data_IF_744175322693
#
_entry.id   IF_744175322693
#
_cell.length_a   1.000
_cell.length_b   1.000
_cell.length_c   1.000
_cell.angle_alpha   90.00
_cell.angle_beta   90.00
_cell.angle_gamma   90.00
#
_symmetry.space_group_name_H-M   'P 1'
#
loop_
_entity.id
_entity.type
_entity.pdbx_description
1 polymer ?
#
# COMPACT_ATOMS: atom_id res chain seq x y z
N UNK A 1 -56.66 -9.89 6.48
CA UNK A 1 -55.20 -10.77 6.88
C UNK A 1 -54.50 -10.32 5.51
N UNK A 2 -53.67 -9.63 5.33
CA UNK A 2 -52.80 -9.66 4.45
C UNK A 2 -51.91 -11.11 4.63
N UNK A 3 -52.05 -11.55 3.61
CA UNK A 3 -50.86 -12.47 2.85
C UNK A 3 -49.16 -11.71 2.47
N UNK A 4 -48.78 -11.95 3.51
CA UNK A 4 -46.97 -11.91 3.24
C UNK A 4 -46.36 -12.97 2.11
N UNK A 5 -46.55 -12.02 1.29
CA UNK A 5 -45.38 -12.32 -0.22
C UNK A 5 -44.36 -12.13 0.05
N UNK A 6 -43.60 -13.56 0.77
CA UNK A 6 -42.09 -13.66 0.75
C UNK A 6 -41.36 -13.26 -0.33
N UNK A 7 -40.88 -12.36 -0.18
CA UNK A 7 -39.50 -11.67 -1.51
C UNK A 7 -38.25 -13.02 -1.41
N UNK A 8 -38.75 -14.17 -2.31
CA UNK A 8 -37.91 -14.96 -2.70
C UNK A 8 -36.94 -14.33 -3.36
N UNK A 9 -36.07 -13.74 -2.93
CA UNK A 9 -34.92 -13.23 -3.63
C UNK A 9 -34.25 -14.25 -4.29
N UNK A 10 -34.78 -14.28 -6.05
CA UNK A 10 -33.99 -15.29 -6.98
C UNK A 10 -32.94 -14.98 -7.13
N UNK A 11 -31.98 -16.30 -6.17
CA UNK A 11 -30.52 -16.25 -6.08
C UNK A 11 -29.81 -16.86 -7.22
N UNK A 12 -29.83 -15.78 -8.02
CA UNK A 12 -28.92 -15.74 -9.40
C UNK A 12 -27.52 -16.44 -9.13
N UNK A 13 -27.90 -17.92 -9.51
CA UNK A 13 -26.39 -18.83 -9.91
C UNK A 13 -25.88 -18.31 -10.81
N UNK A 14 -24.88 -17.85 -10.80
CA UNK A 14 -23.71 -17.62 -11.91
C UNK A 14 -22.88 -18.97 -12.59
N UNK A 15 -22.94 -19.35 -14.06
CA UNK A 15 -21.90 -20.23 -14.37
C UNK A 15 -20.63 -19.72 -13.94
N UNK A 16 -19.71 -20.89 -13.55
CA UNK A 16 -18.73 -20.36 -13.04
C UNK A 16 -17.60 -19.57 -14.15
N UNK A 17 -17.23 -18.77 -13.98
CA UNK A 17 -16.64 -17.69 -15.01
C UNK A 17 -16.27 -16.84 -13.79
N UNK A 18 -16.33 -15.58 -14.90
CA UNK A 18 -15.73 -14.18 -14.99
C UNK A 18 -17.08 -13.47 -14.09
N UNK A 19 -18.45 -14.13 -14.13
CA UNK A 19 -19.31 -13.36 -13.18
C UNK A 19 -19.52 -13.75 -12.06
N UNK A 20 -19.40 -14.87 -11.95
CA UNK A 20 -19.08 -16.15 -10.49
C UNK A 20 -17.85 -15.05 -9.38
N UNK A 21 -16.51 -15.26 -9.91
CA UNK A 21 -15.66 -14.76 -9.61
C UNK A 21 -15.97 -13.23 -9.75
N UNK A 22 -16.77 -12.69 -10.36
CA UNK A 22 -16.77 -10.76 -10.06
C UNK A 22 -17.47 -10.68 -8.45
N UNK A 23 -18.82 -11.85 -8.77
CA UNK A 23 -19.78 -11.89 -7.43
C UNK A 23 -18.84 -11.72 -5.91
N UNK A 24 -18.37 -13.55 -6.11
CA UNK A 24 -17.36 -13.36 -4.94
C UNK A 24 -16.33 -12.38 -4.66
N UNK A 25 -15.59 -11.81 -5.60
CA UNK A 25 -14.48 -10.13 -5.12
C UNK A 25 -15.84 -8.98 -4.27
N UNK A 26 -16.73 -9.03 -5.27
CA UNK A 26 -17.66 -7.99 -4.66
C UNK A 26 -18.41 -8.14 -3.25
N UNK A 27 -18.78 -9.76 -3.12
CA UNK A 27 -19.18 -10.04 -2.38
C UNK A 27 -18.61 -9.69 -0.48
N UNK A 28 -17.29 -9.72 -0.69
CA UNK A 28 -16.18 -9.58 0.46
C UNK A 28 -16.43 -8.12 0.67
N UNK A 29 -16.64 -8.03 1.85
CA UNK A 29 -17.14 -6.60 2.60
C UNK A 29 -15.99 -5.78 3.11
N UNK A 30 -14.82 -6.64 3.61
CA UNK A 30 -13.90 -6.58 3.96
C UNK A 30 -12.50 -6.13 2.58
N UNK A 31 -12.58 -6.61 1.77
CA UNK A 31 -12.14 -6.52 0.35
C UNK A 31 -10.94 -7.34 0.34
N UNK A 32 -11.05 -8.21 1.47
CA UNK A 32 -9.16 -8.97 1.07
C UNK A 32 -9.05 -9.95 -0.35
N UNK A 33 -10.80 -10.20 -0.82
CA UNK A 33 -10.79 -11.40 -1.89
C UNK A 33 -10.51 -10.31 -3.53
N UNK A 34 -10.01 -9.09 -2.75
CA UNK A 34 -10.17 -8.13 -4.14
C UNK A 34 -8.80 -7.93 -4.50
N UNK A 35 -8.15 -9.44 -4.90
CA UNK A 35 -7.13 -10.09 -5.84
C UNK A 35 -6.93 -9.62 -7.32
N UNK A 36 -5.60 -9.41 -7.81
CA UNK A 36 -5.85 -9.29 -9.12
C UNK A 36 -4.10 -9.73 -9.49
N UNK A 37 -3.71 -9.94 -10.86
CA UNK A 37 -2.55 -10.37 -11.48
C UNK A 37 -1.70 -9.05 -11.70
N UNK A 38 -0.31 -8.54 -11.39
CA UNK A 38 0.27 -7.47 -11.19
C UNK A 38 0.91 -7.24 -12.77
N UNK A 39 1.03 -7.88 -13.32
CA UNK A 39 2.03 -8.47 -14.50
C UNK A 39 3.48 -7.33 -14.42
N UNK A 40 4.02 -7.86 -13.68
CA UNK A 40 5.41 -6.95 -13.59
C UNK A 40 6.24 -7.33 -14.53
N UNK A 41 6.24 -8.52 -15.25
CA UNK A 41 7.17 -8.37 -16.76
C UNK A 41 7.20 -7.48 -17.68
N UNK A 42 5.22 -7.23 -18.13
CA UNK A 42 4.90 -6.87 -18.86
C UNK A 42 4.92 -4.90 -18.54
N UNK A 43 5.02 -4.94 -17.22
CA UNK A 43 4.79 -3.53 -17.18
C UNK A 43 6.12 -3.40 -16.70
N UNK A 44 7.17 -3.64 -17.19
CA UNK A 44 8.76 -3.39 -16.94
C UNK A 44 8.80 -3.51 -18.25
N UNK A 45 8.37 -4.12 -19.49
CA UNK A 45 8.60 -4.33 -20.57
C UNK A 45 8.11 -2.83 -21.26
N UNK A 46 7.03 -2.77 -20.89
CA UNK A 46 6.01 -1.25 -21.76
C UNK A 46 7.06 -0.63 -20.84
N UNK A 47 7.63 0.15 -19.78
CA UNK A 47 8.43 1.16 -19.32
C UNK A 47 9.37 1.28 -19.84
N UNK A 48 10.31 0.00 -20.85
CA UNK A 48 11.22 -0.29 -21.12
C UNK A 48 11.05 0.42 -22.80
N UNK A 49 10.55 -0.07 -23.38
CA UNK A 49 9.77 0.34 -24.90
C UNK A 49 9.65 1.88 -24.46
N UNK A 50 9.04 2.75 -23.60
CA UNK A 50 9.09 3.97 -23.54
C UNK A 50 10.07 5.24 -23.20
N UNK A 51 10.90 3.98 -22.50
CA UNK A 51 11.94 4.87 -22.52
C UNK A 51 13.17 4.98 -23.60
N UNK A 52 13.17 3.79 -24.10
CA UNK A 52 13.88 3.58 -25.46
C UNK A 52 12.96 4.61 -26.56
N UNK A 53 11.96 4.48 -27.02
CA UNK A 53 11.19 5.32 -27.52
C UNK A 53 11.42 7.26 -27.64
N UNK A 54 11.99 7.50 -26.04
CA UNK A 54 11.87 8.74 -25.40
C UNK A 54 13.55 8.92 -25.64
N UNK A 55 14.58 7.69 -25.86
CA UNK A 55 15.84 7.79 -25.87
C UNK A 55 16.35 8.11 -27.75
N UNK A 56 15.38 8.08 -28.53
CA UNK A 56 15.37 7.99 -29.63
C UNK A 56 15.03 9.12 -30.41
N UNK A 57 13.99 9.91 -29.34
CA UNK A 57 13.73 11.45 -29.62
C UNK A 57 14.51 12.31 -29.06
N UNK A 58 15.30 12.05 -27.60
CA UNK A 58 16.34 12.95 -27.09
C UNK A 58 17.58 13.09 -28.42
N UNK A 59 17.95 11.92 -29.14
CA UNK A 59 18.96 11.71 -29.54
C UNK A 59 18.70 12.53 -30.86
N UNK A 60 17.63 12.45 -31.73
CA UNK A 60 16.90 13.65 -32.82
C UNK A 60 17.33 14.28 -32.10
N UNK A 61 16.75 15.29 -31.18
CA UNK A 61 16.67 16.23 -30.69
C UNK A 61 18.03 16.72 -30.51
N UNK A 62 18.89 15.95 -29.80
CA UNK A 62 20.46 16.16 -30.24
C UNK A 62 21.10 16.85 -31.30
N UNK A 63 20.89 16.08 -32.20
CA UNK A 63 20.81 15.74 -33.84
C UNK A 63 20.54 17.16 -34.35
N UNK A 64 19.62 18.06 -34.52
CA UNK A 64 18.66 19.25 -34.16
C UNK A 64 19.66 20.47 -34.06
N UNK A 65 19.95 20.00 -32.80
CA UNK A 65 20.67 21.32 -31.68
C UNK A 65 21.84 21.12 -32.12
N UNK A 66 22.97 20.36 -32.91
CA UNK A 66 24.13 19.75 -33.60
C UNK A 66 23.67 20.64 -34.97
N UNK A 67 22.69 20.70 -35.64
CA UNK A 67 22.46 20.94 -37.27
C UNK A 67 22.20 22.85 -36.82
N UNK A 68 21.72 23.17 -35.82
CA UNK A 68 21.52 24.65 -35.22
C UNK A 68 22.57 25.34 -34.75
N UNK A 69 23.22 24.52 -34.32
CA UNK A 69 24.92 25.22 -33.60
C UNK A 69 25.74 25.61 -34.75
N UNK A 70 25.74 24.35 -36.21
CA UNK A 70 26.89 25.03 -37.22
C UNK A 70 25.96 26.23 -37.76
N UNK A 71 24.67 25.47 -38.68
CA UNK A 71 24.18 26.48 -39.55
C UNK A 71 23.60 27.81 -39.00
N UNK A 72 24.07 27.91 -37.64
CA UNK A 72 23.73 29.42 -37.19
C UNK A 72 25.09 30.32 -37.12
N UNK A 73 26.00 29.79 -38.03
CA UNK A 73 27.09 29.94 -38.66
C UNK A 73 26.80 30.97 -39.84
N UNK A 74 26.46 30.69 -40.42
CA UNK A 74 25.91 31.14 -41.95
C UNK A 74 25.24 32.45 -41.67
N UNK A 75 25.07 33.61 -41.84
CA UNK A 75 24.63 35.00 -41.92
C UNK A 75 23.65 34.80 -42.15
N UNK A 76 23.06 34.23 -43.30
CA UNK A 76 21.73 34.44 -43.50
C UNK A 76 20.57 33.48 -42.99
N UNK A 77 21.01 32.73 -42.38
CA UNK A 77 20.54 31.41 -41.61
C UNK A 77 20.29 31.61 -39.68
N UNK A 78 21.75 32.24 -39.48
CA UNK A 78 21.57 32.99 -38.03
C UNK A 78 20.78 33.59 -37.35
N UNK A 79 20.05 34.73 -38.01
CA UNK A 79 19.13 35.64 -37.81
C UNK A 79 17.50 34.49 -37.58
N UNK A 80 17.29 34.27 -38.21
CA UNK A 80 16.21 33.26 -38.29
C UNK A 80 15.88 32.34 -37.49
N UNK A 81 17.33 31.10 -36.95
CA UNK A 81 17.57 29.87 -36.21
C UNK A 81 17.20 30.80 -34.99
N UNK A 82 18.52 32.05 -34.44
CA UNK A 82 18.19 32.43 -33.53
C UNK A 82 16.75 32.60 -32.47
N UNK A 83 16.27 33.62 -33.66
CA UNK A 83 15.00 33.71 -33.39
C UNK A 83 13.74 32.74 -32.79
N UNK A 84 14.02 31.93 -33.47
CA UNK A 84 12.91 30.53 -33.47
C UNK A 84 13.19 29.64 -32.22
N UNK A 85 14.98 29.74 -31.97
CA UNK A 85 15.39 28.66 -30.79
C UNK A 85 14.97 29.20 -29.29
N UNK A 86 14.64 30.47 -29.38
CA UNK A 86 14.81 31.34 -28.01
C UNK A 86 13.78 31.85 -27.62
N UNK A 87 12.42 32.01 -28.81
CA UNK A 87 10.89 32.82 -28.51
C UNK A 87 10.24 31.37 -29.41
N UNK A 88 9.29 30.89 -28.67
CA UNK A 88 7.82 29.61 -29.04
C UNK A 88 7.20 30.87 -30.07
N UNK A 89 6.68 32.19 -29.93
CA UNK A 89 5.65 32.75 -30.88
C UNK A 89 6.79 32.64 -32.30
N UNK A 90 7.83 33.15 -32.44
CA UNK A 90 8.62 32.83 -33.75
C UNK A 90 8.49 31.67 -33.62
N UNK A 91 9.29 30.61 -33.18
CA UNK A 91 9.03 29.39 -33.65
C UNK A 91 7.62 28.93 -34.24
N UNK A 92 6.51 29.39 -32.95
CA UNK A 92 5.68 28.51 -33.67
C UNK A 92 4.85 29.49 -35.05
N UNK A 93 5.40 30.75 -35.41
CA UNK A 93 4.85 31.56 -36.60
C UNK A 93 5.27 31.08 -37.75
N UNK A 94 6.85 30.78 -37.18
CA UNK A 94 7.68 30.23 -38.56
C UNK A 94 7.71 29.11 -39.15
N UNK A 95 6.68 28.16 -38.19
CA UNK A 95 6.23 26.24 -39.03
C UNK A 95 5.32 26.61 -40.15
N UNK A 96 4.34 27.81 -39.50
CA UNK A 96 3.09 28.22 -40.28
C UNK A 96 3.38 29.27 -41.52
N UNK A 97 4.30 29.93 -41.65
CA UNK A 97 4.66 30.88 -42.54
C UNK A 97 4.96 30.33 -43.95
N UNK A 98 4.34 30.24 -44.86
CA UNK A 98 5.05 30.12 -46.55
C UNK A 98 6.12 30.63 -46.87
N UNK A 99 6.21 31.96 -46.58
CA UNK A 99 6.88 32.85 -46.93
C UNK A 99 8.81 32.45 -46.21
N UNK A 100 8.56 31.69 -44.87
CA UNK A 100 10.04 31.38 -44.16
C UNK A 100 10.89 30.53 -44.83
N UNK A 101 12.20 30.50 -45.17
CA UNK A 101 12.98 30.19 -45.48
C UNK A 101 13.79 28.92 -45.06
N UNK A 102 13.02 28.76 -43.64
CA UNK A 102 13.07 27.64 -43.09
C UNK A 102 11.80 26.87 -42.34
N UNK A 103 10.92 27.02 -43.35
CA UNK A 103 10.14 26.35 -42.64
C UNK A 103 9.88 24.97 -42.64
N UNK A 104 10.36 23.98 -43.67
CA UNK A 104 10.96 22.89 -43.44
C UNK A 104 11.48 22.21 -42.09
N UNK A 105 12.49 23.38 -42.05
CA UNK A 105 13.65 22.46 -40.68
C UNK A 105 12.48 22.99 -39.32
N UNK A 106 11.61 24.21 -39.30
CA UNK A 106 10.62 24.50 -38.27
C UNK A 106 9.74 23.20 -37.98
N UNK A 107 9.24 23.22 -39.38
CA UNK A 107 8.19 21.93 -38.86
C UNK A 107 8.61 20.92 -38.57
N UNK A 108 9.81 19.81 -39.38
CA UNK A 108 10.51 19.10 -38.31
C UNK A 108 10.67 18.87 -36.71
N UNK A 109 11.15 20.00 -36.10
CA UNK A 109 11.43 20.18 -35.38
C UNK A 109 9.88 20.50 -34.28
N UNK A 110 9.16 21.14 -34.94
CA UNK A 110 8.10 21.09 -34.06
C UNK A 110 7.30 19.59 -33.97
N UNK A 111 7.21 18.61 -35.26
CA UNK A 111 6.63 17.50 -35.14
C UNK A 111 7.37 17.06 -33.81
N UNK A 112 8.89 16.65 -34.07
CA UNK A 112 9.52 16.24 -33.19
C UNK A 112 9.28 16.78 -31.41
N UNK A 113 8.73 17.93 -31.43
CA UNK A 113 8.55 18.86 -30.07
C UNK A 113 6.99 17.69 -29.17
N UNK A 114 6.18 18.22 -30.62
CA UNK A 114 5.06 17.44 -30.07
C UNK A 114 5.20 15.90 -29.65
N UNK A 115 5.81 15.39 -30.63
CA UNK A 115 6.25 13.90 -30.51
C UNK A 115 7.02 13.36 -28.59
N UNK A 116 7.87 14.28 -28.17
CA UNK A 116 8.51 14.60 -27.22
C UNK A 116 7.40 14.59 -26.16
N UNK A 117 6.51 15.56 -26.27
CA UNK A 117 5.46 16.14 -25.11
C UNK A 117 4.63 15.15 -25.11
N UNK A 118 4.00 13.71 -25.75
CA UNK A 118 3.10 12.87 -25.92
C UNK A 118 3.85 11.82 -25.20
N UNK A 119 4.71 11.45 -25.55
CA UNK A 119 5.84 10.42 -25.29
C UNK A 119 6.27 10.64 -23.81
N UNK A 120 6.81 11.41 -23.32
CA UNK A 120 7.02 12.09 -22.45
C UNK A 120 6.17 12.27 -21.19
N UNK A 121 4.33 12.20 -21.54
CA UNK A 121 3.44 12.19 -20.72
C UNK A 121 3.21 11.33 -20.74
N UNK A 122 3.04 9.89 -21.70
CA UNK A 122 2.59 8.83 -21.59
C UNK A 122 4.33 8.28 -20.82
N UNK A 123 5.08 8.39 -20.90
CA UNK A 123 5.79 7.57 -19.63
C UNK A 123 5.70 7.95 -18.21
N UNK A 124 5.86 9.27 -18.39
CA UNK A 124 5.37 9.80 -16.66
C UNK A 124 4.39 9.51 -15.87
N UNK A 125 3.07 8.94 -17.04
CA UNK A 125 1.91 8.83 -16.45
C UNK A 125 2.26 6.82 -16.06
N UNK A 126 2.64 6.26 -17.06
CA UNK A 126 3.00 4.86 -16.55
C UNK A 126 3.64 4.69 -15.44
N UNK A 127 4.91 5.48 -15.08
CA UNK A 127 5.70 5.66 -13.86
C UNK A 127 4.59 5.61 -13.03
N UNK A 128 4.19 6.67 -12.58
CA UNK A 128 3.43 6.99 -11.36
C UNK A 128 2.23 5.86 -11.33
N UNK A 129 1.42 5.07 -12.63
CA UNK A 129 0.80 4.07 -12.37
C UNK A 129 1.77 2.65 -11.97
N UNK A 130 2.75 2.33 -11.81
CA UNK A 130 3.25 1.61 -11.81
C UNK A 130 3.91 1.51 -10.81
N UNK A 131 4.62 2.51 -10.48
CA UNK A 131 5.32 2.86 -8.67
C UNK A 131 4.08 2.68 -7.90
N UNK A 132 2.60 3.08 -7.84
CA UNK A 132 1.67 2.82 -7.23
C UNK A 132 1.22 1.43 -6.90
N UNK A 133 1.48 0.57 -8.02
CA UNK A 133 1.41 -0.89 -7.90
C UNK A 133 2.42 -1.30 -7.46
N UNK A 134 3.18 -1.22 -7.57
CA UNK A 134 4.71 -1.67 -6.83
C UNK A 134 4.61 -1.33 -5.53
N UNK A 135 3.26 -0.27 -5.07
CA UNK A 135 3.36 0.37 -3.94
C UNK A 135 2.33 -0.48 -2.97
N UNK A 136 1.78 -1.17 -3.73
CA UNK A 136 0.43 -1.68 -3.05
C UNK A 136 1.13 -3.09 -2.45
N UNK A 137 -0.04 -3.88 -1.59
CA UNK A 137 0.46 -4.81 -0.89
C UNK A 137 -0.17 -6.00 -1.67
N UNK A 138 0.86 -7.30 -1.09
CA UNK A 138 0.35 -8.69 -2.01
C UNK A 138 -0.38 -9.08 -0.82
N UNK A 139 -1.62 -9.98 -1.23
CA UNK A 139 -2.32 -10.49 -0.30
C UNK A 139 -2.10 -12.05 0.66
N UNK A 140 -2.55 -11.75 1.86
CA UNK A 140 -2.48 -12.33 2.91
C UNK A 140 -2.46 -13.78 2.08
N UNK A 141 -1.72 -14.46 2.74
CA UNK A 141 -1.69 -15.85 2.48
C UNK A 141 -3.34 -16.61 2.59
N UNK A 142 -4.09 -16.20 4.01
CA UNK A 142 -5.31 -16.80 4.19
C UNK A 142 -6.49 -15.94 3.13
N UNK A 143 -6.49 -14.82 2.62
CA UNK A 143 -6.83 -14.49 1.51
C UNK A 143 -6.67 -15.18 -0.25
N UNK A 144 -5.30 -15.48 -0.41
CA UNK A 144 -5.09 -15.79 -1.69
C UNK A 144 -5.21 -17.55 -1.48
N UNK A 145 -5.63 -18.08 -0.09
CA UNK A 145 -5.99 -19.58 -0.19
C UNK A 145 -7.51 -19.41 -0.19
N UNK A 146 -8.12 -18.42 0.21
CA UNK A 146 -9.50 -18.62 0.01
C UNK A 146 -9.73 -18.06 -1.19
N UNK A 147 -9.15 -17.74 -2.10
CA UNK A 147 -9.26 -17.01 -3.19
C UNK A 147 -9.25 -18.44 -4.25
N UNK A 148 -7.75 -19.18 -3.70
CA UNK A 148 -7.85 -19.96 -5.02
C UNK A 148 -8.39 -21.07 -4.72
N UNK A 149 -9.32 -21.35 -3.40
CA UNK A 149 -10.47 -22.13 -2.90
C UNK A 149 -11.42 -22.04 -3.97
N UNK A 150 -12.26 -20.66 -4.15
CA UNK A 150 -13.28 -20.73 -5.16
C UNK A 150 -12.90 -20.52 -6.44
N UNK A 151 -11.50 -19.94 -6.73
CA UNK A 151 -10.84 -19.77 -8.36
C UNK A 151 -11.15 -21.59 -8.97
N UNK A 152 -10.59 -22.32 -7.75
CA UNK A 152 -10.50 -23.38 -8.33
C UNK A 152 -11.66 -24.44 -8.16
N UNK A 153 -12.86 -23.71 -8.38
CA UNK A 153 -14.13 -24.56 -7.61
C UNK A 153 -13.98 -25.77 -6.74
N UNK A 154 -13.23 -25.70 -5.43
CA UNK A 154 -12.74 -26.82 -4.65
C UNK A 154 -13.88 -27.58 -4.00
N UNK A 155 -14.11 -28.47 -3.56
CA UNK A 155 -15.06 -29.02 -3.28
C UNK A 155 -14.14 -29.98 -2.42
N UNK A 156 -14.27 -30.36 -1.32
CA UNK A 156 -13.83 -31.44 -0.29
C UNK A 156 -12.09 -31.45 -0.31
N UNK A 157 -11.37 -30.67 -0.82
CA UNK A 157 -10.54 -30.34 -0.86
C UNK A 157 -9.37 -30.79 -2.19
N UNK A 158 -10.82 -31.27 -3.17
CA UNK A 158 -10.28 -31.57 -4.48
C UNK A 158 -10.34 -30.34 -5.56
N UNK A 159 -9.30 -30.12 -6.37
CA UNK A 159 -9.79 -28.77 -6.99
C UNK A 159 -10.48 -29.55 -8.27
N UNK A 160 -11.51 -28.96 -9.37
CA UNK A 160 -12.73 -29.06 -10.17
C UNK A 160 -12.25 -28.69 -11.54
N UNK A 161 -12.22 -27.08 -11.73
CA UNK A 161 -12.11 -26.36 -13.01
C UNK A 161 -11.49 -25.30 -12.63
N UNK A 162 -10.42 -24.56 -12.79
CA UNK A 162 -10.50 -22.75 -13.07
C UNK A 162 -11.89 -22.11 -13.10
N UNK A 163 -12.32 -21.19 -13.21
CA UNK A 163 -13.28 -20.43 -12.61
C UNK A 163 -12.77 -19.34 -14.11
N UNK A 164 -11.65 -19.37 -14.68
CA UNK A 164 -11.26 -18.64 -15.95
C UNK A 164 -10.21 -20.13 -16.72
N UNK A 165 -10.34 -20.00 -17.87
CA UNK A 165 -9.54 -21.24 -18.45
C UNK A 165 -8.70 -20.40 -19.75
N UNK A 166 -7.57 -20.99 -20.77
CA UNK A 166 -6.84 -20.85 -20.93
C UNK A 166 -5.60 -20.02 -20.81
N UNK A 167 -5.33 -19.12 -21.40
CA UNK A 167 -4.00 -18.21 -20.40
C UNK A 167 -4.40 -17.81 -19.48
N UNK A 168 -5.38 -17.32 -19.04
CA UNK A 168 -6.22 -17.37 -17.40
C UNK A 168 -6.10 -17.75 -16.34
N UNK A 169 -5.86 -19.69 -16.46
CA UNK A 169 -5.62 -20.29 -15.55
C UNK A 169 -4.78 -20.35 -14.51
N UNK A 170 -3.88 -19.98 -15.16
CA UNK A 170 -2.35 -19.75 -14.29
C UNK A 170 -2.52 -18.46 -13.67
N UNK A 171 -3.17 -17.27 -13.82
CA UNK A 171 -2.84 -16.08 -13.28
C UNK A 171 -3.25 -15.90 -11.80
N UNK A 172 -3.25 -16.56 -10.84
CA UNK A 172 -3.41 -16.89 -9.57
C UNK A 172 -2.91 -17.80 -8.60
N UNK A 173 -2.28 -18.59 -9.23
CA UNK A 173 -1.33 -19.72 -8.78
C UNK A 173 0.04 -18.66 -7.61
N UNK A 174 0.62 -17.71 -8.64
CA UNK A 174 1.77 -17.43 -7.60
C UNK A 174 1.35 -16.58 -7.18
N UNK A 175 1.76 -16.26 -5.44
CA UNK A 175 1.22 -15.12 -4.12
C UNK A 175 2.25 -13.92 -4.67
N UNK A 176 3.58 -14.02 -4.99
CA UNK A 176 3.91 -13.43 -4.92
C UNK A 176 3.68 -12.28 -6.27
N UNK A 177 3.26 -12.46 -7.44
CA UNK A 177 2.84 -12.06 -8.52
C UNK A 177 1.52 -11.39 -8.37
N UNK A 178 0.76 -11.46 -7.11
CA UNK A 178 -0.42 -11.00 -6.94
C UNK A 178 -0.32 -9.48 -5.99
N UNK A 179 -1.58 -8.43 -5.80
CA UNK A 179 -1.64 -7.80 -5.59
C UNK A 179 -3.29 -7.27 -5.28
N UNK A 180 -3.02 -6.68 -4.08
CA UNK A 180 -4.64 -7.03 -3.18
C UNK A 180 -5.21 -5.25 -3.66
N UNK A 181 -5.75 -5.08 -4.05
CA UNK A 181 -6.65 -3.36 -4.37
C UNK A 181 -6.78 -3.15 -3.15
N UNK A 182 -7.29 -3.44 -1.89
CA UNK A 182 -7.86 -3.32 -0.74
C UNK A 182 -6.91 -3.15 0.26
N UNK A 183 -6.52 -1.77 0.96
CA UNK A 183 -5.67 -2.12 2.22
C UNK A 183 -6.09 -2.17 3.23
N UNK A 184 -6.37 -4.07 3.99
CA UNK A 184 -6.74 -4.09 4.97
C UNK A 184 -6.08 -3.11 6.26
N UNK A 185 -7.06 -2.11 6.89
CA UNK A 185 -6.75 -1.24 7.72
C UNK A 185 -6.13 -1.92 8.84
N UNK A 186 -4.85 -1.62 9.07
CA UNK A 186 -3.61 -1.86 10.37
C UNK A 186 -4.09 -3.20 10.80
N UNK A 187 -3.57 -4.46 9.96
CA UNK A 187 -3.31 -5.79 10.52
C UNK A 187 -2.13 -5.16 11.83
N UNK A 188 -2.50 -4.93 12.80
CA UNK A 188 -1.81 -4.61 14.08
C UNK A 188 -0.46 -6.39 14.12
N UNK A 189 0.61 -6.08 14.55
CA UNK A 189 1.32 -6.97 14.88
C UNK A 189 1.01 -7.61 15.69
N UNK A 190 -0.04 -7.51 16.87
CA UNK A 190 -0.87 -8.36 17.64
C UNK A 190 -1.63 -9.36 16.75
N UNK A 191 -2.30 -8.74 16.04
CA UNK A 191 -3.02 -9.36 15.46
C UNK A 191 -2.74 -11.06 14.30
N UNK A 192 -1.59 -10.59 13.66
CA UNK A 192 -0.53 -11.67 13.06
C UNK A 192 -0.05 -12.83 14.25
N UNK A 193 0.08 -12.18 15.58
CA UNK A 193 0.46 -12.92 16.63
C UNK A 193 -0.39 -14.13 17.15
N UNK A 194 -1.49 -13.39 17.86
CA UNK A 194 -2.84 -13.72 17.88
C UNK A 194 -3.43 -15.11 16.95
N UNK A 195 -3.57 -14.72 15.54
CA UNK A 195 -3.76 -15.44 14.37
C UNK A 195 -2.77 -16.40 14.68
N UNK A 196 -1.82 -16.56 15.02
CA UNK A 196 -0.19 -17.99 14.86
C UNK A 196 -0.41 -18.30 16.35
N UNK A 197 -0.86 -17.51 17.35
CA UNK A 197 -1.02 -18.60 18.81
C UNK A 197 -2.57 -19.05 19.25
N UNK A 198 -3.39 -18.48 18.71
CA UNK A 198 -4.45 -18.17 19.30
C UNK A 198 -5.38 -18.78 18.30
N UNK A 199 -5.68 -19.98 17.40
CA UNK A 199 -6.69 -20.03 16.32
C UNK A 199 -8.00 -20.29 17.05
N UNK A 200 -8.12 -20.80 18.24
CA UNK A 200 -9.26 -21.50 18.54
C UNK A 200 -10.29 -20.18 19.14
N UNK A 201 -9.23 -18.80 19.35
CA UNK A 201 -10.36 -17.61 19.80
C UNK A 201 -10.90 -16.32 18.73
N UNK A 202 -10.18 -17.39 17.08
CA UNK A 202 -10.76 -16.39 16.02
C UNK A 202 -11.51 -17.37 15.90
N UNK A 203 -11.87 -18.86 15.88
CA UNK A 203 -13.26 -19.94 15.67
C UNK A 203 -14.18 -19.37 15.80
N UNK A 204 -14.59 -18.41 17.17
CA UNK A 204 -15.92 -17.55 17.41
C UNK A 204 -16.38 -17.11 16.87
N UNK A 205 -17.18 -17.10 15.74
CA UNK A 205 -18.30 -16.03 15.06
C UNK A 205 -18.27 -15.68 14.25
N UNK A 206 -18.25 -16.65 13.11
CA UNK A 206 -18.64 -16.60 11.69
C UNK A 206 -19.95 -17.03 11.31
N UNK A 207 -20.79 -16.39 10.91
CA UNK A 207 -21.90 -16.97 10.15
C UNK A 207 -21.51 -17.60 8.99
N UNK A 208 -21.85 -19.28 8.95
CA UNK A 208 -21.48 -20.07 8.07
C UNK A 208 -22.89 -19.28 6.76
N UNK A 209 -21.95 -19.04 6.11
CA UNK A 209 -23.16 -18.99 4.80
C UNK A 209 -23.03 -20.05 4.21
N UNK A 210 -24.16 -20.74 3.47
CA UNK A 210 -24.64 -22.14 3.27
C UNK A 210 -24.06 -22.32 2.11
N UNK A 211 -23.06 -21.71 1.58
CA UNK A 211 -22.60 -21.97 -0.02
C UNK A 211 -21.10 -21.86 -0.27
N UNK A 212 -20.68 -21.30 0.89
CA UNK A 212 -18.92 -21.36 0.24
C UNK A 212 -18.37 -21.38 1.95
N UNK A 213 -17.76 -22.26 2.06
CA UNK A 213 -17.09 -23.22 3.15
C UNK A 213 -15.94 -22.16 3.66
N UNK A 214 -16.10 -20.43 3.13
CA UNK A 214 -15.53 -19.76 3.63
C UNK A 214 -15.70 -18.66 5.00
N UNK A 215 -14.71 -18.85 5.94
CA UNK A 215 -15.01 -18.43 7.58
C UNK A 215 -14.57 -16.84 7.13
N UNK A 216 -15.59 -16.18 6.95
CA UNK A 216 -15.37 -13.98 7.00
C UNK A 216 -14.95 -13.66 8.36
N UNK A 217 -13.75 -13.44 8.70
CA UNK A 217 -13.50 -13.31 10.27
C UNK A 217 -13.40 -11.69 10.14
N UNK A 218 -14.51 -10.83 10.75
CA UNK A 218 -14.61 -9.26 11.12
C UNK A 218 -13.56 -8.63 11.08
N UNK A 219 -12.83 -8.04 10.58
CA UNK A 219 -11.73 -7.42 10.93
C UNK A 219 -11.83 -6.28 12.10
N UNK A 220 -13.02 -5.69 12.17
CA UNK A 220 -13.43 -4.59 13.41
C UNK A 220 -13.31 -5.21 14.63
N UNK A 221 -13.80 -6.15 14.54
CA UNK A 221 -13.90 -7.23 16.33
C UNK A 221 -12.75 -7.97 16.40
N UNK A 222 -11.76 -8.51 15.93
CA UNK A 222 -9.87 -8.07 15.50
C UNK A 222 -9.70 -7.14 16.52
N UNK A 223 -9.94 -6.08 15.52
CA UNK A 223 -9.30 -4.42 16.31
C UNK A 223 -9.67 -4.22 17.66
N UNK A 224 -10.87 -4.63 18.08
CA UNK A 224 -11.40 -4.33 19.36
C UNK A 224 -10.82 -4.93 20.07
N UNK A 225 -10.54 -6.21 20.10
CA UNK A 225 -9.89 -7.47 20.77
C UNK A 225 -8.14 -7.34 20.98
N UNK A 226 -7.48 -7.05 20.25
CA UNK A 226 -6.28 -6.57 20.22
C UNK A 226 -6.16 -5.01 20.90
N UNK A 227 -6.94 -4.23 20.61
CA UNK A 227 -6.93 -2.67 21.56
C UNK A 227 -7.00 -3.18 23.05
N UNK A 228 -8.31 -4.00 23.37
CA UNK A 228 -8.59 -3.89 24.36
C UNK A 228 -7.72 -5.21 25.59
N UNK A 229 -7.11 -5.87 24.57
CA UNK A 229 -5.64 -6.59 25.37
C UNK A 229 -4.53 -5.49 25.37
N UNK A 230 -4.29 -4.50 24.39
CA UNK A 230 -3.18 -4.33 24.57
C UNK A 230 -3.81 -2.88 25.79
N UNK A 231 -4.93 -2.27 25.94
CA UNK A 231 -5.04 -1.19 27.10
C UNK A 231 -4.89 -2.13 28.56
N UNK A 232 -5.54 -3.35 28.41
CA UNK A 232 -5.15 -4.05 29.87
C UNK A 232 -3.70 -4.35 30.36
N UNK A 233 -3.22 -4.84 29.22
CA UNK A 233 -1.26 -4.85 29.46
C UNK A 233 -0.63 -3.48 29.88
N UNK A 234 -1.27 -2.22 29.47
CA UNK A 234 -0.51 -1.50 29.12
C UNK A 234 -1.14 -0.80 31.02
N UNK A 235 -2.59 -0.90 31.26
CA UNK A 235 -2.72 -0.47 32.89
C UNK A 235 -1.92 -1.64 33.94
N UNK A 236 -2.02 -3.37 33.28
CA UNK A 236 -1.33 -3.88 34.33
C UNK A 236 -0.01 -3.37 34.51
N UNK A 237 0.79 -3.34 33.48
CA UNK A 237 2.48 -2.52 33.82
C UNK A 237 2.66 -1.52 34.43
N UNK A 238 1.53 -0.22 34.54
CA UNK A 238 1.48 1.09 35.26
C UNK A 238 1.15 0.52 36.43
N UNK A 239 0.17 0.21 37.03
CA UNK A 239 -0.53 0.03 37.89
C UNK A 239 0.82 -1.15 38.78
N UNK A 240 0.99 -2.56 38.21
CA UNK A 240 1.97 -3.46 38.74
C UNK A 240 3.49 -2.57 39.30
N UNK A 241 3.66 -1.99 38.52
CA UNK A 241 4.77 -0.73 38.85
C UNK A 241 4.83 -0.05 39.65
N UNK A 242 3.86 0.73 39.81
CA UNK A 242 3.44 1.81 41.48
C UNK A 242 3.54 1.01 42.10
N UNK A 243 2.48 -0.31 42.40
CA UNK A 243 2.61 -1.02 43.41
C UNK A 243 3.97 -1.83 44.14
N UNK A 244 4.84 -2.62 43.09
CA UNK A 244 5.79 -3.33 43.41
C UNK A 244 6.60 -2.09 43.72
N UNK A 245 7.19 -0.80 43.12
CA UNK A 245 7.42 0.53 43.81
C UNK A 245 7.32 1.20 44.97
N UNK A 246 5.90 0.70 46.00
CA UNK A 246 5.42 0.83 46.90
C UNK A 246 6.20 0.40 48.08
N UNK A 247 6.33 -0.97 47.72
CA UNK A 247 7.12 -2.38 48.95
C UNK A 247 8.18 -2.33 48.90
N UNK A 248 8.98 -1.46 47.88
CA UNK A 248 10.47 -1.78 47.74
C UNK A 248 11.34 -0.36 48.74
N UNK A 249 11.84 -0.48 49.25
CA UNK A 249 12.61 0.48 50.61
C UNK A 249 14.15 1.00 50.21
N UNK A 250 14.58 0.37 49.12
CA UNK A 250 15.75 0.61 48.76
C UNK A 250 15.79 1.13 47.58
N UNK A 251 15.91 2.65 47.35
CA UNK A 251 16.59 3.78 46.49
C UNK A 251 16.78 3.49 45.11
N UNK A 252 18.21 2.30 45.41
CA UNK A 252 19.09 1.72 44.60
C UNK A 252 17.92 0.45 43.67
N UNK A 253 17.13 -0.29 44.01
CA UNK A 253 16.25 -1.13 43.50
C UNK A 253 15.28 -0.47 42.72
N UNK A 254 14.48 0.52 43.44
CA UNK A 254 13.61 1.55 42.82
C UNK A 254 14.04 2.10 41.77
N UNK A 255 15.07 3.04 41.44
CA UNK A 255 15.63 3.23 39.99
C UNK A 255 15.76 2.02 39.01
N UNK A 256 16.42 1.10 39.30
CA UNK A 256 16.66 -0.09 38.49
C UNK A 256 15.12 -0.93 38.19
N UNK A 257 13.61 -0.95 39.26
CA UNK A 257 12.84 -1.27 38.47
C UNK A 257 11.82 -0.07 37.85
N UNK A 258 11.98 1.26 37.88
CA UNK A 258 11.86 1.99 37.07
C UNK A 258 12.69 2.06 35.69
N UNK A 259 13.71 1.40 35.40
CA UNK A 259 14.23 0.91 34.08
C UNK A 259 13.63 0.07 33.59
N UNK A 260 13.64 -1.11 34.18
CA UNK A 260 12.93 -2.51 33.93
C UNK A 260 11.23 -2.11 33.13
N UNK A 261 10.32 -1.28 34.31
CA UNK A 261 9.30 -1.22 33.73
C UNK A 261 8.74 -0.13 32.77
N UNK A 262 10.01 0.29 32.50
CA UNK A 262 10.19 1.29 31.03
C UNK A 262 10.42 1.01 29.75
N UNK A 263 11.15 0.10 30.20
CA UNK A 263 11.59 -1.29 28.64
C UNK A 263 10.46 -2.35 28.55
N UNK A 264 10.14 -2.74 29.61
CA UNK A 264 9.27 -3.70 29.48
C UNK A 264 7.41 -3.14 28.92
N UNK A 265 7.08 -2.00 29.18
CA UNK A 265 6.64 -0.91 28.49
C UNK A 265 6.97 -0.45 27.25
N UNK A 266 7.80 -0.02 26.74
CA UNK A 266 8.51 0.07 25.61
C UNK A 266 8.63 -1.13 24.63
N UNK A 267 9.00 -2.09 24.88
CA UNK A 267 8.92 -3.55 24.39
C UNK A 267 7.42 -4.25 24.12
N UNK A 268 6.80 -4.17 25.09
CA UNK A 268 4.93 -4.65 25.03
C UNK A 268 4.59 -3.21 24.02
N UNK A 269 4.76 -1.97 24.02
CA UNK A 269 4.04 -1.16 22.68
C UNK A 269 4.62 -1.07 21.50
N UNK A 270 5.85 -1.79 21.24
CA UNK A 270 6.31 -1.92 20.24
C UNK A 270 6.29 -3.26 19.60
N UNK A 271 5.99 -4.51 20.26
CA UNK A 271 5.89 -5.88 19.79
C UNK A 271 4.20 -6.16 19.50
N UNK A 272 3.39 -5.02 19.95
CA UNK A 272 1.96 -4.89 20.40
C UNK A 272 0.86 -4.24 19.61
N UNK A 273 1.48 -2.63 19.15
CA UNK A 273 1.40 -1.91 18.43
C UNK A 273 1.55 -1.39 17.25
N UNK A 274 1.38 -0.46 16.00
CA UNK A 274 2.12 -0.16 14.74
C UNK A 274 2.88 1.49 15.23
N UNK A 275 2.66 1.51 16.61
CA UNK A 275 3.10 2.77 16.36
C UNK A 275 4.73 2.81 16.32
N UNK A 276 4.74 4.43 15.44
CA UNK A 276 5.64 5.12 14.71
C UNK A 276 7.02 5.28 15.98
N UNK A 277 8.41 5.56 15.34
CA UNK A 277 9.13 5.41 16.42
C UNK A 277 9.23 6.64 17.52
N UNK A 278 8.56 7.62 17.07
CA UNK A 278 8.49 8.79 18.05
C UNK A 278 7.46 8.81 18.63
N UNK A 279 6.19 8.29 18.47
CA UNK A 279 5.26 7.64 19.41
C UNK A 279 5.74 7.01 20.04
N UNK A 280 6.56 5.62 20.47
CA UNK A 280 7.48 5.07 21.12
C UNK A 280 7.87 5.79 22.34
N UNK A 281 8.77 6.72 21.95
CA UNK A 281 9.77 7.39 22.58
C UNK A 281 8.38 8.63 23.58
N UNK A 282 7.66 9.00 23.10
CA UNK A 282 6.89 9.61 23.95
C UNK A 282 6.36 9.42 24.88
N UNK A 283 5.69 7.78 24.71
CA UNK A 283 5.16 7.19 25.62
C UNK A 283 5.67 6.84 26.57
N UNK A 284 7.21 6.47 26.04
CA UNK A 284 8.35 5.78 27.21
C UNK A 284 8.76 6.99 28.13
N UNK A 285 8.45 8.62 27.78
CA UNK A 285 9.06 9.41 28.50
C UNK A 285 7.91 9.94 29.32
N UNK A 286 6.21 9.79 28.82
CA UNK A 286 5.22 10.21 29.47
C UNK A 286 5.40 8.82 31.12
N UNK A 287 5.42 7.59 30.42
CA UNK A 287 5.73 6.76 31.75
C UNK A 287 6.38 6.79 32.56
N UNK A 288 7.72 7.08 31.73
CA UNK A 288 8.86 7.26 32.81
C UNK A 288 8.86 7.84 33.74
N UNK A 289 7.98 9.60 33.79
CA UNK A 289 8.13 10.90 34.12
C UNK A 289 7.05 10.53 35.08
N UNK A 290 6.17 9.70 35.01
CA UNK A 290 4.79 9.36 36.02
C UNK A 290 5.40 7.98 37.31
N UNK A 291 6.48 7.35 36.93
CA UNK A 291 6.86 6.60 37.69
C UNK A 291 8.16 7.46 38.57
N UNK A 292 8.98 8.17 38.15
CA UNK A 292 10.12 9.19 38.86
C UNK A 292 9.20 10.02 39.71
N UNK A 293 7.84 10.69 39.30
CA UNK A 293 7.48 11.46 40.25
C UNK A 293 7.28 10.70 40.94
N UNK A 294 6.38 9.87 41.18
CA UNK A 294 5.62 8.90 41.93
C UNK A 294 7.16 8.44 43.05
N UNK A 295 8.09 7.92 42.48
CA UNK A 295 9.28 8.03 43.93
C UNK A 295 9.94 8.95 44.36
N UNK A 296 10.04 10.41 43.61
CA UNK A 296 10.38 11.72 44.07
C UNK A 296 9.64 12.02 45.30
N UNK A 297 8.13 11.46 45.28
CA UNK A 297 7.19 12.25 46.07
C UNK A 297 7.25 10.98 47.53
N UNK A 298 7.83 10.24 47.61
CA UNK A 298 8.07 8.81 48.31
C UNK A 298 9.44 8.99 49.42
N UNK A 299 10.35 9.65 48.46
CA UNK A 299 11.72 10.11 48.82
C UNK A 299 11.87 11.47 50.01
N UNK A 300 10.76 11.76 49.87
CA UNK A 300 10.83 13.41 49.77
C UNK A 300 10.38 13.60 51.18
N UNK A 301 9.26 12.49 51.72
CA UNK A 301 8.67 11.81 53.07
C UNK A 301 9.54 11.72 53.93
N UNK A 302 10.54 10.79 53.82
CA UNK A 302 11.73 10.05 54.76
C UNK A 302 12.58 11.13 55.09
N UNK A 303 12.94 12.14 54.26
CA UNK A 303 14.26 13.00 54.48
C UNK A 303 13.36 13.90 55.83
N UNK A 304 11.58 14.49 55.67
CA UNK A 304 11.18 15.10 56.68
C UNK A 304 10.62 13.95 58.05
N UNK A 305 11.57 13.18 57.82
CA UNK A 305 11.00 12.37 59.16
C UNK A 305 11.91 12.09 59.91
N UNK A 306 13.32 12.27 59.26
CA UNK A 306 14.42 12.66 60.83
C UNK A 306 14.84 13.43 60.99
#
# INVERSE_FOLDING_TARGET
MQSDVEQDGMALHYVSGFGDLAKFIASDHDGDTAIFRRFDVLSARNLLYLQSELAELEGLQQQYDEEDAQDSLQPDLAKPINLASRDWSSFDRGTNDPNSPIKERLKKRMELVVAIREKLKEYREALVLESTILSMRRPSMQAHSAFNRQFWNERRGRRTFPALDGHSEQLYEERDQLVALKRPENEDRLTLILRRFCPMLFRLGGRKTRNSGVEYFSASRISLVVNTVSVILAAALLFGAIYNLYYVDQDQVKLGLIAVYTLAFALSVSVISNARRAEIFGACAAYAAVLVVFVSGDLGRDQNSG
#
